data_IF_154053235557
#
_entry.id   IF_154053235557
#
_cell.length_a   1.000
_cell.length_b   1.000
_cell.length_c   1.000
_cell.angle_alpha   90.00
_cell.angle_beta   90.00
_cell.angle_gamma   90.00
#
_symmetry.space_group_name_H-M   'P 1'
#
loop_
_entity.id
_entity.type
_entity.pdbx_description
1 polymer ?
#
# COMPACT_ATOMS: atom_id res chain seq x y z
N UNK A 1 7.32 9.85 18.45
CA UNK A 1 7.18 9.64 17.57
C UNK A 1 6.87 8.78 16.57
N UNK A 2 6.60 7.32 16.74
CA UNK A 2 5.81 6.39 16.22
C UNK A 2 3.74 6.16 16.49
N UNK A 3 3.94 6.73 17.63
CA UNK A 3 2.91 7.14 17.46
C UNK A 3 1.93 8.22 16.33
N UNK A 4 2.42 9.21 16.06
CA UNK A 4 2.30 10.08 15.03
C UNK A 4 1.96 9.08 13.62
N UNK A 5 3.00 8.43 13.44
CA UNK A 5 2.86 7.78 11.98
C UNK A 5 2.23 6.89 11.51
N UNK A 6 0.97 6.32 12.59
CA UNK A 6 0.27 5.30 12.45
C UNK A 6 -1.13 5.80 11.48
N UNK A 7 -1.95 6.77 11.93
CA UNK A 7 -3.05 7.10 12.15
C UNK A 7 -3.80 6.93 11.03
N UNK A 8 -3.23 7.57 10.06
CA UNK A 8 -3.91 7.83 8.27
C UNK A 8 -2.87 6.35 7.86
N UNK A 9 -1.95 6.29 7.60
CA UNK A 9 -1.16 5.57 6.84
C UNK A 9 -1.74 3.72 7.15
N UNK A 10 -1.35 3.64 8.82
CA UNK A 10 -1.99 2.31 9.23
C UNK A 10 -3.69 2.14 9.24
N UNK A 11 -4.34 2.86 9.39
CA UNK A 11 -5.89 2.95 9.04
C UNK A 11 -6.17 2.42 7.68
N UNK A 12 -5.32 3.29 6.74
CA UNK A 12 -5.56 3.08 5.49
C UNK A 12 -5.27 1.83 5.46
N UNK A 13 -4.61 1.02 5.09
CA UNK A 13 -3.59 -0.54 4.84
C UNK A 13 -4.77 -1.15 5.79
N UNK A 14 -4.65 -1.10 7.19
CA UNK A 14 -5.82 -1.87 7.85
C UNK A 14 -7.16 -2.11 7.02
N UNK A 15 -7.93 -0.81 6.69
CA UNK A 15 -9.24 -0.79 6.16
C UNK A 15 -9.44 -1.41 4.59
N UNK A 16 -8.53 -0.83 3.56
CA UNK A 16 -7.77 -1.48 2.50
C UNK A 16 -7.61 -3.13 2.73
N UNK A 17 -7.22 -4.07 3.36
CA UNK A 17 -6.97 -5.24 3.41
C UNK A 17 -7.93 -5.63 3.74
N UNK A 18 -8.36 -5.53 5.18
CA UNK A 18 -9.41 -5.83 6.03
C UNK A 18 -10.64 -6.04 5.20
N UNK A 19 -11.06 -4.82 5.33
CA UNK A 19 -12.36 -4.54 4.53
C UNK A 19 -13.27 -4.51 3.63
N UNK A 20 -11.97 -3.67 2.86
CA UNK A 20 -12.33 -3.77 1.07
C UNK A 20 -11.62 -5.11 0.55
N UNK A 21 -10.57 -5.79 0.58
CA UNK A 21 -9.62 -6.80 0.07
C UNK A 21 -10.25 -8.22 0.87
N UNK A 22 -11.10 -8.10 2.47
CA UNK A 22 -11.86 -8.87 2.89
C UNK A 22 -10.27 -10.61 2.80
N UNK A 23 -9.18 -9.78 3.30
CA UNK A 23 -8.02 -10.87 3.27
C UNK A 23 -8.35 -11.90 4.22
N UNK A 24 -7.78 -13.34 4.18
CA UNK A 24 -7.71 -14.48 4.74
C UNK A 24 -6.34 -14.90 4.73
N UNK A 25 -5.99 -15.81 5.84
CA UNK A 25 -4.88 -16.93 6.05
C UNK A 25 -4.85 -17.75 4.85
N UNK A 26 -3.27 -17.42 4.56
CA UNK A 26 -3.23 -18.53 3.39
C UNK A 26 -3.50 -18.04 1.69
N UNK A 27 -3.71 -16.32 1.91
CA UNK A 27 -4.09 -15.81 0.23
C UNK A 27 -2.44 -15.25 0.17
N UNK A 28 -2.36 -15.02 -1.15
CA UNK A 28 -1.39 -14.57 -2.29
C UNK A 28 -1.58 -13.42 -1.94
N UNK A 29 -1.11 -12.58 -1.36
CA UNK A 29 -1.86 -10.53 -1.43
C UNK A 29 0.08 -10.04 -2.26
N UNK A 30 -0.44 -9.11 -3.12
CA UNK A 30 0.39 -8.41 -3.44
C UNK A 30 0.31 -6.83 -3.20
N UNK A 31 1.37 -5.97 -2.77
CA UNK A 31 1.53 -5.03 -2.33
C UNK A 31 2.33 -3.99 -3.49
N UNK A 32 1.77 -3.41 -4.10
CA UNK A 32 2.37 -2.50 -4.91
C UNK A 32 2.71 -1.11 -4.11
N UNK A 33 3.99 -0.78 -3.97
CA UNK A 33 4.77 0.49 -3.60
C UNK A 33 4.52 -0.04 -1.90
N UNK A 34 5.28 -1.20 -1.46
CA UNK A 34 5.55 -1.72 -0.16
C UNK A 34 6.74 -0.97 0.96
N UNK A 35 7.23 -0.24 -0.33
CA UNK A 35 8.20 0.61 0.58
C UNK A 35 7.57 2.07 0.90
N UNK A 36 6.67 2.52 0.93
CA UNK A 36 6.06 3.55 1.01
C UNK A 36 5.13 3.54 2.48
N UNK A 37 4.38 5.16 2.61
CA UNK A 37 4.47 5.35 3.76
C UNK A 37 3.07 4.32 4.43
N UNK A 38 2.25 4.09 3.60
CA UNK A 38 1.18 2.75 3.89
C UNK A 38 1.52 1.42 3.71
N UNK A 39 2.39 1.33 2.38
CA UNK A 39 2.99 0.05 1.91
C UNK A 39 3.79 -0.65 3.12
N UNK A 40 4.61 -0.30 3.76
CA UNK A 40 5.23 -0.60 5.24
C UNK A 40 4.32 -1.34 5.97
N UNK A 41 3.04 -0.70 6.97
CA UNK A 41 2.19 -1.42 7.30
C UNK A 41 1.17 -1.88 6.52
N UNK A 42 0.75 -2.10 5.15
CA UNK A 42 0.20 -3.05 4.72
C UNK A 42 1.17 -4.45 4.67
N UNK A 43 2.27 -4.86 4.47
CA UNK A 43 2.72 -5.74 4.09
C UNK A 43 2.94 -6.56 5.76
N UNK A 44 3.03 -6.09 6.91
CA UNK A 44 3.28 -5.97 8.07
C UNK A 44 1.42 -6.44 8.70
N UNK A 45 0.55 -5.81 8.33
CA UNK A 45 -0.97 -5.98 8.25
C UNK A 45 -1.05 -7.30 7.73
N UNK A 46 -0.76 -7.39 6.60
CA UNK A 46 -1.40 -8.67 5.60
C UNK A 46 -0.90 -10.10 6.04
N UNK A 47 0.56 -9.86 6.73
CA UNK A 47 1.61 -10.98 7.36
C UNK A 47 0.44 -11.56 8.46
N UNK A 48 0.08 -10.43 9.28
CA UNK A 48 -0.40 -10.37 10.90
C UNK A 48 -1.73 -11.75 10.38
N UNK A 49 -2.38 -11.14 9.56
CA UNK A 49 -3.84 -12.11 8.91
C UNK A 49 -2.95 -13.68 8.36
N UNK A 50 -1.69 -14.01 8.27
CA UNK A 50 -1.50 -15.05 7.88
C UNK A 50 -1.16 -15.06 6.72
N UNK A 51 -0.90 -14.19 5.20
CA UNK A 51 -1.40 -14.37 4.13
C UNK A 51 0.32 -14.59 3.74
N UNK A 52 0.71 -14.92 2.85
CA UNK A 52 1.49 -15.09 1.87
C UNK A 52 2.02 -13.66 0.98
N UNK A 53 2.85 -13.06 1.52
CA UNK A 53 2.79 -11.71 1.10
C UNK A 53 4.26 -10.91 -0.18
N UNK A 54 3.72 -10.85 -1.48
CA UNK A 54 4.56 -10.40 -2.65
C UNK A 54 4.72 -8.53 -2.20
N UNK A 55 5.72 -8.13 -1.77
CA UNK A 55 5.97 -6.98 -1.82
C UNK A 55 6.87 -5.93 -3.32
N UNK A 56 6.42 -4.82 -3.55
CA UNK A 56 6.71 -4.52 -5.29
C UNK A 56 7.25 -3.17 -4.92
N UNK A 57 8.69 -3.34 -4.75
CA UNK A 57 9.33 -1.91 -4.59
C UNK A 57 10.46 -1.62 -5.61
N UNK A 58 11.41 -0.83 -5.43
CA UNK A 58 12.75 -0.70 -6.13
C UNK A 58 14.06 -1.40 -5.18
N UNK A 59 15.03 -1.17 -6.37
CA UNK A 59 16.57 -2.19 -5.89
C UNK A 59 16.75 -1.52 -4.24
N UNK A 60 16.28 -0.78 -4.05
CA UNK A 60 17.16 0.21 -3.09
C UNK A 60 16.39 -0.09 -2.29
N UNK A 61 15.64 -0.69 -1.95
CA UNK A 61 14.05 -0.79 -0.78
C UNK A 61 13.70 -1.92 -0.33
N UNK A 62 14.29 -3.16 -1.79
CA UNK A 62 14.28 -4.51 -1.51
C UNK A 62 14.27 -5.24 -0.18
N UNK A 63 15.66 -4.61 0.78
CA UNK A 63 16.03 -5.53 2.10
C UNK A 63 14.84 -4.86 3.06
N UNK A 64 14.98 -3.71 3.13
CA UNK A 64 13.35 -3.20 3.73
C UNK A 64 12.32 -3.95 3.82
N UNK A 65 11.47 -4.19 2.76
CA UNK A 65 10.06 -4.34 2.51
C UNK A 65 10.52 -5.84 2.66
N UNK A 66 11.51 -6.95 2.87
CA UNK A 66 11.98 -8.12 3.30
C UNK A 66 12.20 -8.26 5.04
N UNK A 67 12.80 -7.04 5.58
CA UNK A 67 13.04 -6.93 7.01
C UNK A 67 11.53 -6.78 7.32
N UNK A 68 10.40 -6.45 7.03
CA UNK A 68 9.29 -5.84 7.58
C UNK A 68 7.99 -7.00 6.95
N UNK A 69 8.53 -8.14 6.55
CA UNK A 69 7.96 -9.46 6.71
C UNK A 69 7.32 -10.13 5.17
N UNK A 70 7.63 -9.25 4.07
CA UNK A 70 7.39 -9.55 2.96
C UNK A 70 8.04 -11.10 2.42
N UNK A 71 7.37 -12.57 2.16
CA UNK A 71 7.90 -13.42 1.72
C UNK A 71 8.66 -13.11 0.18
N UNK A 72 8.30 -12.30 -0.86
CA UNK A 72 8.75 -12.06 -2.31
C UNK A 72 8.48 -10.66 -1.96
N UNK A 73 9.74 -10.26 -2.62
CA UNK A 73 9.86 -8.69 -3.22
C UNK A 73 10.45 -8.87 -4.84
N UNK A 74 9.18 -8.13 -5.25
CA UNK A 74 9.51 -7.90 -6.77
C UNK A 74 10.38 -6.28 -7.26
N UNK A 75 11.30 -6.51 -7.54
CA UNK A 75 12.54 -4.98 -8.19
C UNK A 75 11.83 -4.62 -9.26
N UNK A 76 10.47 -3.59 -9.29
CA UNK A 76 9.88 -2.90 -10.01
C UNK A 76 11.18 -2.38 -11.60
N UNK A 77 12.29 -2.02 -11.00
CA UNK A 77 13.42 -1.45 -11.51
C UNK A 77 13.96 -2.62 -12.79
N UNK A 78 13.20 -3.44 -12.06
CA UNK A 78 14.36 -5.05 -13.42
C UNK A 78 13.11 -5.82 -14.16
N UNK A 79 12.14 -5.69 -13.64
CA UNK A 79 10.78 -6.77 -13.92
C UNK A 79 9.79 -6.26 -13.32
N UNK A 80 8.59 -6.77 -14.68
CA UNK A 80 7.11 -6.24 -15.05
C UNK A 80 6.76 -7.06 -13.51
N UNK A 81 5.62 -6.76 -13.05
CA UNK A 81 5.30 -8.01 -12.23
C UNK A 81 3.68 -7.99 -12.29
N UNK A 82 3.30 -7.23 -13.66
CA UNK A 82 2.41 -8.08 -14.79
C UNK A 82 2.57 -8.59 -15.30
N UNK A 83 3.64 -9.02 -15.62
CA UNK A 83 4.09 -10.12 -16.94
C UNK A 83 4.49 -11.59 -16.43
N UNK A 84 4.05 -11.46 -15.28
CA UNK A 84 4.46 -12.84 -14.91
C UNK A 84 2.81 -13.80 -15.06
N UNK A 85 3.47 -15.35 -14.77
CA UNK A 85 2.50 -15.86 -14.38
C UNK A 85 1.46 -16.25 -13.19
N UNK A 86 2.45 -15.54 -12.14
CA UNK A 86 2.03 -15.37 -10.97
C UNK A 86 0.64 -14.77 -10.65
N UNK A 87 -0.32 -15.37 -9.73
CA UNK A 87 -1.80 -14.87 -9.61
C UNK A 87 -1.87 -14.77 -7.96
N UNK A 88 -2.40 -13.62 -7.69
CA UNK A 88 -2.87 -13.01 -6.59
C UNK A 88 -4.32 -13.35 -6.43
N UNK A 89 -4.59 -13.50 -5.31
CA UNK A 89 -6.23 -12.99 -4.35
C UNK A 89 -6.56 -11.79 -4.56
N UNK A 90 -5.49 -10.98 -3.62
CA UNK A 90 -5.61 -9.62 -3.28
C UNK A 90 -4.63 -8.88 -3.83
N UNK A 91 -4.71 -8.01 -4.58
CA UNK A 91 -3.88 -6.75 -4.62
C UNK A 91 -4.50 -5.93 -4.17
N UNK A 92 -3.38 -5.34 -3.47
CA UNK A 92 -3.13 -3.87 -2.68
C UNK A 92 -2.43 -3.09 -3.38
N UNK A 93 -2.75 -1.85 -4.18
CA UNK A 93 -2.41 -1.21 -5.32
C UNK A 93 -2.48 0.32 -4.44
N UNK A 94 -0.81 0.90 -4.46
CA UNK A 94 -0.86 2.25 -4.03
C UNK A 94 -0.33 3.25 -4.56
N UNK A 95 0.22 2.45 -6.29
CA UNK A 95 1.18 3.62 -6.91
C UNK A 95 0.19 3.58 -8.25
N UNK A 96 -0.86 2.78 -8.46
CA UNK A 96 -2.11 2.87 -9.34
C UNK A 96 -1.61 3.02 -11.10
N UNK A 97 0.14 2.23 -11.46
CA UNK A 97 1.05 2.95 -12.76
C UNK A 97 0.00 1.78 -13.52
N UNK A 98 -0.93 0.72 -13.10
CA UNK A 98 -0.67 -0.21 -14.35
C UNK A 98 -2.38 0.54 -14.54
N UNK A 99 -2.25 -0.65 -16.31
CA UNK A 99 -3.82 -0.65 -16.62
C UNK A 99 -5.17 -1.51 -15.53
N UNK A 100 -6.38 -1.61 -16.19
CA UNK A 100 -6.98 -2.30 -15.65
C UNK A 100 -6.97 -3.97 -16.05
N UNK A 101 -6.44 -4.17 -17.02
CA UNK A 101 -5.85 -5.74 -17.77
C UNK A 101 -4.70 -6.11 -17.59
N UNK A 102 -3.69 -5.54 -16.93
CA UNK A 102 -2.30 -5.72 -16.76
C UNK A 102 -2.88 -6.26 -15.26
N UNK A 103 -3.44 -5.45 -14.25
CA UNK A 103 -4.09 -6.28 -12.65
C UNK A 103 -5.13 -7.52 -13.06
N UNK A 104 -5.83 -6.80 -13.97
CA UNK A 104 -6.73 -8.53 -13.83
C UNK A 104 -5.92 -9.27 -14.54
N UNK A 105 -4.98 -9.21 -15.24
CA UNK A 105 -4.73 -10.86 -15.84
C UNK A 105 -3.52 -11.37 -14.30
N UNK A 106 -3.01 -11.00 -13.31
CA UNK A 106 -2.59 -11.56 -12.56
C UNK A 106 -3.42 -11.38 -11.14
N UNK A 107 -4.49 -11.28 -11.51
CA UNK A 107 -5.76 -11.74 -10.08
C UNK A 107 -6.10 -13.35 -10.52
N UNK A 108 -6.22 -13.98 -9.20
CA UNK A 108 -6.89 -14.94 -9.13
C UNK A 108 -8.56 -15.02 -9.66
N UNK A 109 -9.06 -16.05 -10.57
CA UNK A 109 -10.69 -15.74 -10.87
C UNK A 109 -11.45 -15.15 -9.19
N UNK A 110 -12.28 -14.76 -9.48
CA UNK A 110 -12.93 -13.86 -7.99
C UNK A 110 -11.73 -13.10 -7.51
N UNK A 111 -10.67 -12.69 -7.44
CA UNK A 111 -9.53 -11.86 -6.94
C UNK A 111 -10.27 -10.35 -6.85
N UNK A 112 -9.57 -9.84 -5.50
CA UNK A 112 -9.49 -8.58 -5.54
C UNK A 112 -8.63 -7.36 -5.75
N UNK A 113 -8.82 -6.62 -6.46
CA UNK A 113 -7.63 -5.04 -6.28
C UNK A 113 -8.49 -4.22 -5.63
N UNK A 114 -7.18 -3.72 -4.61
CA UNK A 114 -8.32 -2.18 -3.65
C UNK A 114 -6.88 -1.28 -4.18
N UNK A 115 -7.55 -0.42 -4.84
CA UNK A 115 -6.95 0.79 -4.68
C UNK A 115 -7.10 2.03 -3.52
N UNK A 116 -5.96 2.27 -3.00
CA UNK A 116 -5.63 3.32 -2.06
C UNK A 116 -4.96 4.25 -2.51
N UNK A 117 -5.13 5.64 -2.49
CA UNK A 117 -4.25 6.71 -2.35
C UNK A 117 -4.85 7.21 -3.68
N UNK A 118 -4.81 8.61 -3.75
CA UNK A 118 -4.69 9.85 -4.33
C UNK A 118 -3.52 9.77 -5.31
N UNK A 119 -3.13 9.08 -6.22
CA UNK A 119 -1.78 8.71 -6.71
C UNK A 119 -0.32 8.70 -6.17
N UNK A 120 0.68 8.40 -5.96
CA UNK A 120 1.92 8.38 -5.61
C UNK A 120 2.95 9.21 -6.73
N UNK A 121 3.00 9.60 -7.62
CA UNK A 121 3.40 10.30 -7.96
C UNK A 121 2.83 11.88 -9.11
N UNK A 122 3.62 12.83 -8.00
CA UNK A 122 3.18 14.06 -8.58
C UNK A 122 1.65 14.64 -9.32
N UNK A 123 0.93 15.95 -7.94
CA UNK A 123 -0.41 16.21 -8.30
C UNK A 123 -0.04 16.87 -9.54
N UNK A 124 0.49 17.13 -10.00
CA UNK A 124 0.80 17.67 -11.22
C UNK A 124 0.09 16.98 -12.71
N UNK A 125 0.63 15.54 -12.70
CA UNK A 125 -0.03 14.74 -14.28
C UNK A 125 -1.08 13.65 -13.65
N UNK A 126 -2.13 14.99 -14.33
CA UNK A 126 -3.53 14.46 -14.82
C UNK A 126 -3.99 13.53 -14.10
N UNK A 127 -4.92 14.09 -12.88
CA UNK A 127 -6.12 14.50 -11.93
C UNK A 127 -7.09 13.24 -13.18
N UNK A 128 -7.56 13.80 -14.51
CA UNK A 128 -8.55 13.57 -14.89
C UNK A 128 -8.02 12.27 -15.44
N UNK A 129 -6.98 11.92 -16.03
CA UNK A 129 -6.56 10.70 -16.83
C UNK A 129 -6.99 9.56 -15.93
N UNK A 130 -6.48 9.71 -14.74
CA UNK A 130 -7.00 8.87 -13.47
C UNK A 130 -7.94 8.32 -13.11
N UNK A 131 -9.01 9.31 -12.79
CA UNK A 131 -10.59 9.54 -12.90
C UNK A 131 -11.03 8.46 -13.68
N UNK A 132 -10.83 8.80 -15.32
CA UNK A 132 -11.26 8.29 -16.81
C UNK A 132 -10.66 6.99 -16.67
N UNK A 133 -9.79 6.31 -15.90
CA UNK A 133 -9.33 5.10 -16.02
C UNK A 133 -9.48 4.02 -14.47
N UNK A 134 -10.36 4.91 -13.64
CA UNK A 134 -10.87 4.08 -12.21
C UNK A 134 -12.40 3.96 -12.79
N UNK A 135 -13.12 5.11 -13.56
CA UNK A 135 -13.95 4.97 -14.05
C UNK A 135 -14.27 3.83 -15.21
N UNK A 136 -13.26 3.45 -15.94
CA UNK A 136 -13.18 2.45 -17.04
C UNK A 136 -12.95 1.14 -15.98
N UNK A 137 -12.30 0.97 -15.09
CA UNK A 137 -12.04 0.21 -13.93
C UNK A 137 -13.56 -0.65 -13.51
N UNK A 138 -14.15 0.46 -13.32
CA UNK A 138 -15.29 0.32 -12.31
C UNK A 138 -16.47 -0.34 -13.22
N UNK A 139 -16.59 0.17 -14.99
CA UNK A 139 -17.54 -0.01 -15.98
C UNK A 139 -17.09 -1.52 -16.07
N UNK A 140 -15.76 -2.06 -16.32
CA UNK A 140 -15.40 -3.27 -16.65
C UNK A 140 -15.09 -4.26 -15.62
N UNK A 141 -15.33 -3.63 -14.61
CA UNK A 141 -15.65 -5.03 -13.42
C UNK A 141 -16.17 -5.72 -13.22
N UNK A 142 -17.79 -5.02 -13.78
CA UNK A 142 -19.03 -5.26 -13.91
C UNK A 142 -19.52 -6.71 -14.97
N UNK A 143 -18.25 -7.31 -15.65
CA UNK A 143 -18.26 -8.39 -16.57
C UNK A 143 -17.09 -9.13 -16.19
N UNK A 144 -16.71 -9.06 -15.33
CA UNK A 144 -15.67 -9.70 -15.08
C UNK A 144 -15.78 -10.55 -13.45
N UNK A 145 -15.67 -11.46 -12.65
CA UNK A 145 -15.70 -12.17 -11.29
C UNK A 145 -14.74 -11.62 -10.63
N UNK A 146 -13.29 -10.62 -11.05
CA UNK A 146 -12.70 -10.02 -10.16
C UNK A 146 -13.39 -8.87 -9.73
N UNK A 147 -13.01 -8.17 -8.77
CA UNK A 147 -13.51 -6.84 -7.75
C UNK A 147 -12.25 -5.87 -8.02
N UNK A 148 -12.71 -4.81 -8.60
CA UNK A 148 -11.91 -3.70 -8.46
C UNK A 148 -12.13 -2.49 -7.50
N UNK A 149 -11.88 -1.67 -6.46
CA UNK A 149 -12.38 -1.38 -5.39
C UNK A 149 -11.30 0.16 -5.06
N UNK A 150 -11.69 0.93 -5.31
CA UNK A 150 -11.12 2.69 -4.84
C UNK A 150 -12.13 2.71 -3.56
N UNK A 151 -11.69 3.29 -2.43
CA UNK A 151 -11.74 3.81 -1.03
C UNK A 151 -11.29 4.72 -0.65
N UNK A 152 -11.65 5.44 0.22
CA UNK A 152 -10.97 6.41 1.60
C UNK A 152 -11.31 6.21 2.60
N UNK A 153 -10.02 6.08 3.41
CA UNK A 153 -9.94 5.67 4.59
C UNK A 153 -10.88 6.62 5.26
N UNK A 154 -11.39 5.89 6.52
CA UNK A 154 -12.32 6.20 7.34
C UNK A 154 -11.37 6.70 9.10
N UNK A 155 -11.42 7.56 9.62
CA UNK A 155 -10.70 7.27 11.04
C UNK A 155 -12.04 6.99 11.93
N UNK A 156 -11.70 5.52 12.98
CA UNK A 156 -12.55 5.46 13.76
C UNK A 156 -11.51 4.98 15.14
N UNK A 157 -12.39 5.13 16.17
CA UNK A 157 -11.37 4.58 17.32
C UNK A 157 -11.41 2.58 17.30
N UNK A 158 -12.46 2.05 16.85
CA UNK A 158 -12.51 0.39 16.60
C UNK A 158 -10.92 0.06 16.13
N UNK A 159 -10.73 0.70 14.82
CA UNK A 159 -9.93 0.45 14.07
C UNK A 159 -8.71 1.23 14.85
N UNK A 160 -8.23 2.43 15.18
CA UNK A 160 -7.50 2.47 16.10
C UNK A 160 -6.35 1.38 17.27
N UNK A 161 -7.27 1.00 17.82
CA UNK A 161 -7.72 -0.36 18.57
C UNK A 161 -6.60 -1.10 18.50
N UNK A 162 -7.25 -1.96 16.81
CA UNK A 162 -6.79 -3.15 16.54
C UNK A 162 -5.60 -2.46 15.75
N UNK A 163 -4.85 -1.08 15.82
CA UNK A 163 -4.04 -0.99 15.58
C UNK A 163 -2.59 -1.12 16.55
N UNK A 164 -3.06 -0.69 17.40
CA UNK A 164 -2.72 -0.66 19.04
C UNK A 164 -2.40 -1.91 19.38
N UNK A 165 -2.84 -2.55 19.35
CA UNK A 165 -2.97 -4.24 19.85
C UNK A 165 -1.92 -4.83 18.63
N UNK A 166 -1.65 -4.31 17.40
CA UNK A 166 -0.68 -4.97 16.53
C UNK A 166 0.80 -4.50 17.12
N UNK A 167 0.83 -2.99 17.13
CA UNK A 167 1.81 -2.22 18.11
C UNK A 167 2.18 -3.24 19.23
N UNK A 168 1.36 -3.11 19.69
CA UNK A 168 1.63 -3.96 21.59
C UNK A 168 2.31 -5.21 21.35
N UNK A 169 2.21 -6.25 20.22
CA UNK A 169 2.12 -7.33 20.11
C UNK A 169 3.19 -7.29 19.10
N UNK A 170 4.28 -6.25 19.16
CA UNK A 170 4.60 -6.37 17.83
C UNK A 170 4.73 -7.37 16.27
N UNK A 171 3.65 -7.05 16.33
CA UNK A 171 3.07 -7.63 14.60
C UNK A 171 3.56 -6.68 13.80
N UNK A 172 3.64 -5.58 14.13
CA UNK A 172 3.33 -3.98 13.38
C UNK A 172 4.57 -2.84 13.74
N UNK A 173 5.43 -2.65 13.16
CA UNK A 173 5.78 -1.42 13.46
C UNK A 173 6.17 -0.47 12.60
N UNK A 174 6.06 0.74 12.88
CA UNK A 174 6.29 2.02 12.01
C UNK A 174 7.52 1.95 11.55
N UNK A 175 7.84 2.21 10.35
CA UNK A 175 9.27 2.79 9.33
C UNK A 175 9.61 4.20 9.32
N UNK A 176 10.15 4.32 10.02
CA UNK A 176 10.34 5.79 9.98
C UNK A 176 11.46 6.42 9.22
N UNK A 177 11.37 7.08 8.14
CA UNK A 177 12.51 7.01 7.06
C UNK A 177 13.60 8.49 7.92
N UNK A 178 12.67 9.65 7.71
CA UNK A 178 13.54 10.63 8.70
C UNK A 178 12.71 11.49 9.50
N UNK A 179 13.49 12.13 10.42
CA UNK A 179 12.81 13.17 11.29
C UNK A 179 13.02 14.47 10.90
N UNK A 180 11.90 15.26 11.11
CA UNK A 180 12.38 16.82 10.98
C UNK A 180 12.44 17.67 12.13
N UNK A 181 12.75 18.70 12.34
CA UNK A 181 12.25 19.52 13.53
C UNK A 181 11.03 20.70 12.97
N UNK A 182 10.29 21.08 13.89
CA UNK A 182 9.25 22.05 12.98
C UNK A 182 9.33 23.34 12.40
N UNK A 183 10.85 24.03 12.69
CA UNK A 183 11.49 24.94 11.93
C UNK A 183 11.64 24.30 10.67
N UNK A 184 11.82 22.84 10.24
CA UNK A 184 12.50 22.71 9.03
C UNK A 184 11.31 21.97 8.18
N UNK A 185 9.66 21.99 8.55
CA UNK A 185 8.85 21.22 8.14
C UNK A 185 8.68 21.54 6.27
N UNK A 186 9.26 22.80 5.82
CA UNK A 186 9.52 22.51 4.31
C UNK A 186 9.88 22.02 3.63
N UNK A 187 11.54 21.64 4.35
CA UNK A 187 12.45 21.10 3.80
C UNK A 187 11.67 19.38 4.03
N UNK A 188 11.01 19.13 5.18
CA UNK A 188 10.49 17.79 4.89
C UNK A 188 8.97 17.74 3.77
N UNK A 189 8.46 18.53 3.71
CA UNK A 189 7.31 18.33 2.33
C UNK A 189 8.11 18.89 1.26
N UNK A 190 9.53 19.14 0.55
CA UNK A 190 10.24 18.78 -0.30
C UNK A 190 10.74 18.06 -0.39
N UNK A 191 11.06 17.06 0.64
CA UNK A 191 11.22 15.47 0.47
C UNK A 191 10.47 14.85 0.28
N UNK A 192 9.06 15.37 0.76
CA UNK A 192 7.95 14.20 0.13
C UNK A 192 7.51 14.10 -0.93
N UNK A 193 7.78 15.72 -1.33
CA UNK A 193 7.44 16.04 -3.39
C UNK A 193 8.20 15.14 -4.28
N UNK A 194 9.32 14.39 -3.87
CA UNK A 194 10.08 13.66 -4.44
C UNK A 194 9.47 12.09 -4.93
N UNK A 195 8.40 11.76 -4.45
CA UNK A 195 8.25 11.09 -3.94
C UNK A 195 8.67 9.19 -3.40
N UNK A 196 10.32 9.64 -2.94
CA UNK A 196 10.73 9.13 -2.42
C UNK A 196 11.05 8.60 -1.37
N UNK A 197 9.92 8.70 -0.44
CA UNK A 197 10.18 8.31 1.42
C UNK A 197 10.11 6.81 1.49
N UNK A 198 10.83 6.09 2.03
CA UNK A 198 11.06 5.17 2.53
C UNK A 198 9.89 4.85 4.11
N UNK A 199 8.76 4.67 3.59
CA UNK A 199 8.03 4.93 4.94
C UNK A 199 7.34 6.49 5.18
N UNK A 200 7.45 6.84 6.62
CA UNK A 200 7.04 7.54 6.93
C UNK A 200 8.34 8.70 7.58
N UNK A 201 7.83 9.79 7.24
CA UNK A 201 8.13 11.29 7.66
C UNK A 201 7.86 12.08 8.59
N UNK A 202 8.19 12.02 9.97
CA UNK A 202 7.79 12.59 11.41
C UNK A 202 8.44 14.28 11.52
N UNK A 203 7.76 15.15 11.70
CA UNK A 203 8.02 16.28 12.50
C UNK A 203 8.41 16.25 13.54
N UNK A 204 9.44 16.38 14.66
CA UNK A 204 9.22 16.52 16.15
C UNK A 204 9.25 17.85 16.41
N UNK A 205 8.62 18.34 17.33
CA UNK A 205 7.99 19.52 17.72
C UNK A 205 9.19 20.23 19.14
N UNK A 206 10.08 18.89 19.49
CA UNK A 206 11.11 19.01 20.44
C UNK A 206 12.32 19.78 19.74
#
# INVERSE_FOLDING_TARGET
>A
MQAASVPVAAITALQGLRDKGKIQAGQKVLVNGASGGVGTFAVQIAKSFGAEVTGVCSTRNVDLVRSIGADHVVDYTKEDFTKTDQRYDLIFDLVGNHSFSERRHILNPNGICVMAGIGGAGWHDGMGIRLAGELDAYVRSRFVSQKFISYIAQFNKRDMMVLGDLLQSGKMTPVIDRTYKLNEAADALRYLEQGHARGKVVINLE
#
